data_IF_207189021724
#
_entry.id   IF_207189021724
#
_cell.length_a   1.000
_cell.length_b   1.000
_cell.length_c   1.000
_cell.angle_alpha   90.00
_cell.angle_beta   90.00
_cell.angle_gamma   90.00
#
_symmetry.space_group_name_H-M   'P 1'
#
loop_
_entity.id
_entity.type
_entity.pdbx_description
1 polymer ?
#
# COMPACT_ATOMS: atom_id res chain seq x y z
N UNK A 1 -2.21 10.86 13.58
CA UNK A 1 -3.57 11.33 12.37
C UNK A 1 -4.97 10.15 12.90
N UNK A 2 -5.71 10.42 12.71
CA UNK A 2 -6.52 8.78 12.63
C UNK A 2 -7.78 9.54 11.88
N UNK A 3 -8.11 8.30 10.88
CA UNK A 3 -9.32 8.39 10.20
C UNK A 3 -9.88 6.94 10.12
N UNK A 4 -11.59 7.49 10.42
CA UNK A 4 -12.50 5.90 10.49
C UNK A 4 -13.11 6.38 8.99
N UNK A 5 -13.38 5.07 7.87
CA UNK A 5 -13.88 5.10 7.41
C UNK A 5 -15.40 3.83 7.00
N UNK A 6 -16.60 4.05 7.44
CA UNK A 6 -17.19 3.32 6.79
C UNK A 6 -18.21 3.73 5.54
N UNK A 7 -18.30 2.78 4.87
CA UNK A 7 -18.57 3.13 2.99
C UNK A 7 -18.32 4.43 2.47
N UNK A 8 -19.23 5.62 2.52
CA UNK A 8 -18.78 6.42 2.18
C UNK A 8 -18.58 7.76 2.99
N UNK A 9 -19.06 7.41 4.04
CA UNK A 9 -18.54 8.11 5.62
C UNK A 9 -17.17 8.35 6.27
N UNK A 10 -16.86 9.34 6.28
CA UNK A 10 -15.60 9.43 6.83
C UNK A 10 -15.57 10.21 8.10
N UNK A 11 -14.57 9.97 8.71
CA UNK A 11 -14.65 10.84 10.09
C UNK A 11 -12.72 10.84 9.76
N UNK A 12 -12.22 12.11 10.36
CA UNK A 12 -10.60 12.51 10.66
C UNK A 12 -10.69 13.39 11.91
N UNK A 13 -9.54 12.75 12.58
CA UNK A 13 -8.84 13.79 13.76
C UNK A 13 -7.50 13.83 13.94
N UNK A 14 -7.22 14.90 13.98
CA UNK A 14 -5.84 15.41 14.44
C UNK A 14 -5.52 15.44 15.68
N UNK A 15 -4.64 14.77 16.73
CA UNK A 15 -3.99 15.35 17.71
C UNK A 15 -2.71 16.02 17.29
N UNK A 16 -2.30 17.12 17.78
CA UNK A 16 -1.66 18.07 17.48
C UNK A 16 -1.89 18.72 18.92
N UNK A 17 -0.37 18.44 19.61
CA UNK A 17 0.02 19.51 20.92
C UNK A 17 -0.90 20.99 20.70
N UNK A 18 -1.57 21.56 20.99
CA UNK A 18 -1.75 22.71 21.48
C UNK A 18 -3.62 23.20 20.72
N UNK A 19 -3.57 22.11 20.21
CA UNK A 19 -5.38 22.13 19.03
C UNK A 19 -5.96 21.23 19.53
N UNK A 20 -7.30 21.76 19.38
CA UNK A 20 -8.02 20.32 19.48
C UNK A 20 -8.74 19.64 18.70
N UNK A 21 -8.28 18.31 19.66
CA UNK A 21 -8.73 16.89 18.59
C UNK A 21 -10.10 16.84 18.58
N UNK A 22 -10.60 18.06 17.71
CA UNK A 22 -12.33 17.30 17.17
C UNK A 22 -12.44 16.32 15.73
N UNK A 23 -13.02 15.45 15.79
CA UNK A 23 -13.95 14.57 14.86
C UNK A 23 -13.91 15.44 13.60
N UNK A 24 -13.83 15.36 12.26
CA UNK A 24 -13.86 16.06 11.34
C UNK A 24 -14.79 15.26 10.34
N UNK A 25 -15.98 15.27 10.34
CA UNK A 25 -16.90 14.36 9.60
C UNK A 25 -17.03 14.84 8.00
N UNK A 26 -16.84 13.65 7.71
CA UNK A 26 -17.04 14.04 5.59
C UNK A 26 -17.28 12.74 4.79
N UNK A 27 -17.91 13.34 4.00
CA UNK A 27 -18.47 11.90 2.65
C UNK A 27 -16.43 11.79 2.10
N UNK A 28 -16.40 10.85 1.43
CA UNK A 28 -15.91 10.73 0.37
C UNK A 28 -16.20 10.82 -0.71
N UNK A 29 -16.26 11.65 -1.67
CA UNK A 29 -16.33 11.05 -3.73
C UNK A 29 -15.39 10.27 -3.35
N UNK A 30 -16.27 9.16 -3.87
CA UNK A 30 -15.15 7.76 -4.42
C UNK A 30 -15.03 8.36 -5.86
N UNK A 31 -14.18 9.32 -6.17
CA UNK A 31 -13.82 9.01 -7.74
C UNK A 31 -13.48 7.89 -8.34
N UNK A 32 -14.72 7.59 -9.34
CA UNK A 32 -14.23 6.31 -10.54
C UNK A 32 -13.21 6.51 -10.57
N UNK A 33 -12.07 5.28 -10.01
CA UNK A 33 -11.09 5.25 -9.90
C UNK A 33 -11.18 4.17 -11.47
N UNK A 34 -11.20 4.71 -12.69
CA UNK A 34 -11.06 3.74 -13.50
C UNK A 34 -9.60 3.25 -14.06
N UNK A 35 -10.05 2.28 -14.23
CA UNK A 35 -8.81 1.09 -14.12
C UNK A 35 -7.84 1.53 -15.16
N UNK A 36 -6.22 1.94 -15.04
CA UNK A 36 -5.50 2.31 -15.64
C UNK A 36 -5.23 1.20 -16.96
N UNK A 37 -5.77 1.87 -18.19
CA UNK A 37 -5.60 1.00 -19.38
C UNK A 37 -4.19 0.15 -19.40
N UNK A 38 -4.38 -0.95 -19.42
CA UNK A 38 -3.20 -2.33 -19.20
C UNK A 38 -2.25 -2.07 -20.94
N UNK A 39 -2.60 -1.53 -21.77
CA UNK A 39 -1.79 -1.18 -22.88
C UNK A 39 -1.13 0.09 -22.71
N UNK A 40 -1.24 1.07 -21.81
CA UNK A 40 0.04 2.34 -21.94
C UNK A 40 0.57 1.62 -21.10
N UNK A 41 1.18 0.89 -20.57
CA UNK A 41 2.15 0.63 -20.05
C UNK A 41 2.84 -0.49 -20.22
N UNK A 42 3.85 0.06 -21.27
CA UNK A 42 4.66 -0.88 -21.79
C UNK A 42 5.91 -0.70 -21.20
N UNK A 43 6.63 -1.78 -21.14
CA UNK A 43 7.92 -2.33 -20.59
C UNK A 43 8.48 -3.10 -19.97
N UNK A 44 9.39 -3.46 -19.60
CA UNK A 44 10.05 -5.15 -19.21
C UNK A 44 10.01 -5.24 -17.84
N UNK A 45 9.20 -6.86 -17.52
CA UNK A 45 9.53 -6.68 -15.87
C UNK A 45 10.49 -7.82 -15.82
N UNK A 46 11.56 -7.85 -15.06
CA UNK A 46 12.37 -8.63 -14.68
C UNK A 46 12.12 -9.02 -12.78
N UNK A 47 12.15 -10.30 -13.29
CA UNK A 47 11.29 -10.85 -11.72
C UNK A 47 13.03 -12.04 -11.33
N UNK A 48 13.40 -11.84 -10.35
CA UNK A 48 14.25 -12.87 -9.84
C UNK A 48 13.59 -13.49 -7.95
N UNK A 49 14.21 -14.98 -7.76
CA UNK A 49 13.68 -15.39 -6.32
C UNK A 49 15.57 -15.08 -6.23
N UNK A 50 15.08 -13.99 -4.98
CA UNK A 50 16.09 -14.18 -3.99
C UNK A 50 16.68 -14.99 -3.20
N UNK A 51 17.68 -15.10 -2.07
CA UNK A 51 17.52 -16.51 -1.51
C UNK A 51 16.56 -16.10 -0.14
N UNK A 52 15.99 -17.19 0.56
CA UNK A 52 15.10 -17.04 1.82
C UNK A 52 15.47 -16.55 2.95
N UNK A 53 14.81 -16.14 3.49
CA UNK A 53 15.42 -14.81 4.50
C UNK A 53 13.71 -14.98 6.08
N UNK A 54 13.97 -14.62 6.79
CA UNK A 54 13.28 -14.55 8.02
C UNK A 54 12.78 -12.85 8.02
N UNK A 55 11.04 -12.87 8.18
CA UNK A 55 10.69 -11.18 8.88
C UNK A 55 9.90 -12.11 9.94
N UNK A 56 10.35 -11.33 11.13
CA UNK A 56 9.80 -11.37 12.15
C UNK A 56 10.01 -12.64 12.83
N UNK A 57 10.76 -13.35 12.93
CA UNK A 57 11.26 -15.12 12.86
C UNK A 57 10.24 -15.89 11.95
N UNK A 58 9.69 -15.18 11.40
CA UNK A 58 8.71 -16.55 10.31
C UNK A 58 9.69 -17.00 8.83
N UNK A 59 9.88 -17.47 8.24
CA UNK A 59 10.33 -17.75 6.86
C UNK A 59 9.55 -17.29 5.84
N UNK A 60 10.74 -16.75 4.86
CA UNK A 60 9.63 -15.94 3.87
C UNK A 60 10.92 -16.39 2.41
N UNK A 61 9.55 -16.50 1.48
CA UNK A 61 10.54 -16.53 0.00
C UNK A 61 10.51 -15.06 -0.11
N UNK A 62 11.57 -14.74 -0.89
CA UNK A 62 11.36 -12.85 -1.81
C UNK A 62 12.17 -12.91 -2.94
N UNK A 63 10.75 -12.55 -3.53
CA UNK A 63 10.93 -12.01 -4.94
C UNK A 63 11.27 -10.75 -5.02
N UNK A 64 12.44 -10.47 -6.34
CA UNK A 64 12.06 -9.43 -6.15
C UNK A 64 12.64 -9.04 -8.25
N UNK A 65 11.32 -7.66 -7.87
CA UNK A 65 11.09 -7.55 -9.45
C UNK A 65 11.74 -5.98 -9.90
N UNK A 66 12.34 -5.74 -10.67
CA UNK A 66 12.35 -4.55 -11.55
C UNK A 66 11.33 -4.08 -12.81
N UNK A 67 10.82 -3.36 -12.73
CA UNK A 67 10.05 -2.80 -13.38
C UNK A 67 10.37 -1.47 -14.34
N UNK A 68 10.74 -1.68 -15.40
CA UNK A 68 11.13 -0.50 -16.71
C UNK A 68 10.09 0.01 -17.19
N UNK A 69 9.05 1.14 -16.76
CA UNK A 69 7.88 1.37 -17.52
C UNK A 69 8.42 2.61 -18.67
N UNK A 70 8.27 2.26 -19.89
CA UNK A 70 8.25 3.69 -21.16
C UNK A 70 6.58 3.65 -21.30
N UNK A 71 6.34 4.81 -20.08
CA UNK A 71 5.33 5.65 -20.50
C UNK A 71 5.30 6.71 -21.45
N UNK A 72 4.37 6.23 -22.62
CA UNK A 72 4.53 7.18 -24.19
C UNK A 72 3.99 8.43 -23.60
N UNK A 73 5.05 9.69 -23.04
CA UNK A 73 4.37 11.14 -22.85
C UNK A 73 5.64 11.51 -21.78
N UNK A 74 5.89 12.86 -22.08
CA UNK A 74 7.19 13.63 -21.67
C UNK A 74 7.45 13.12 -19.79
N UNK A 75 6.96 12.43 -19.64
CA UNK A 75 6.92 11.39 -18.03
C UNK A 75 8.30 11.00 -18.06
N UNK A 76 9.22 11.61 -16.98
CA UNK A 76 10.52 10.54 -16.37
C UNK A 76 10.35 9.69 -16.31
N UNK A 77 10.46 8.86 -17.49
CA UNK A 77 10.69 7.47 -17.24
C UNK A 77 11.71 6.75 -15.86
N UNK A 78 11.15 6.34 -14.57
CA UNK A 78 11.43 5.56 -13.41
C UNK A 78 11.44 4.09 -13.70
N UNK A 79 12.85 3.44 -13.34
CA UNK A 79 12.43 2.41 -12.94
C UNK A 79 12.39 1.61 -11.35
N UNK A 80 11.28 1.10 -11.66
CA UNK A 80 10.33 1.10 -10.18
C UNK A 80 10.69 -0.26 -9.79
N UNK A 81 11.51 -0.35 -8.23
CA UNK A 81 12.12 -1.97 -7.64
C UNK A 81 11.09 -2.14 -7.05
N UNK A 82 10.36 -3.39 -6.65
CA UNK A 82 9.87 -3.85 -5.85
C UNK A 82 10.24 -4.95 -5.41
N UNK A 83 10.17 -5.36 -3.75
CA UNK A 83 10.64 -6.90 -3.46
C UNK A 83 9.56 -7.51 -2.59
N UNK A 84 8.95 -8.49 -2.62
CA UNK A 84 8.10 -9.57 -2.45
C UNK A 84 8.34 -10.17 -1.40
N UNK A 85 8.01 -10.41 0.11
CA UNK A 85 8.40 -11.14 0.62
C UNK A 85 7.03 -12.21 1.14
N UNK A 86 6.71 -13.49 0.81
CA UNK A 86 5.99 -14.24 0.84
C UNK A 86 6.16 -15.13 1.90
N UNK A 87 5.22 -15.54 3.05
CA UNK A 87 5.66 -16.89 4.02
C UNK A 87 5.74 -17.82 3.08
N UNK A 88 6.69 -18.75 4.01
CA UNK A 88 6.92 -19.80 3.14
C UNK A 88 6.40 -20.86 3.46
N UNK A 89 5.65 -21.03 4.73
CA UNK A 89 4.56 -21.37 5.34
C UNK A 89 2.96 -21.64 4.96
N UNK A 90 2.91 -20.43 5.02
CA UNK A 90 0.91 -20.62 4.55
C UNK A 90 0.65 -19.85 3.43
N UNK A 91 1.91 -19.41 2.29
CA UNK A 91 2.26 -18.65 0.75
C UNK A 91 1.61 -17.26 1.13
N UNK A 92 1.00 -16.71 2.13
CA UNK A 92 0.70 -15.41 1.96
C UNK A 92 1.72 -14.40 1.94
N UNK A 93 1.83 -13.36 1.18
CA UNK A 93 2.50 -11.91 1.53
C UNK A 93 2.94 -11.63 3.14
N UNK A 94 3.90 -11.12 3.30
CA UNK A 94 4.16 -10.74 4.57
C UNK A 94 5.09 -9.07 4.99
N UNK A 95 5.53 -9.11 3.51
CA UNK A 95 6.29 -7.53 2.61
C UNK A 95 6.09 -7.60 1.61
N UNK A 96 6.05 -6.24 1.05
CA UNK A 96 5.85 -5.37 -0.09
C UNK A 96 7.23 -4.28 0.39
N UNK A 97 8.44 -4.25 -0.35
CA UNK A 97 8.95 -2.97 -0.70
C UNK A 97 9.11 -2.78 -1.85
N UNK A 98 8.92 -1.32 -2.00
CA UNK A 98 8.63 -0.33 -3.30
C UNK A 98 9.44 0.69 -3.10
N UNK A 99 10.52 0.58 -4.23
CA UNK A 99 11.73 1.53 -4.69
C UNK A 99 10.75 2.69 -5.61
N UNK A 100 10.82 3.76 -6.11
CA UNK A 100 10.92 4.45 -7.08
C UNK A 100 11.34 5.47 -7.36
N UNK A 101 12.29 5.66 -8.23
CA UNK A 101 13.78 6.26 -8.80
C UNK A 101 14.54 6.12 -7.66
N UNK A 102 14.88 5.30 -7.10
CA UNK A 102 15.64 5.21 -5.77
C UNK A 102 15.91 6.43 -4.86
N UNK A 103 14.75 7.15 -4.82
CA UNK A 103 14.37 8.40 -4.06
C UNK A 103 13.45 8.14 -2.87
N UNK A 104 12.25 7.56 -2.93
CA UNK A 104 11.25 7.07 -2.33
C UNK A 104 11.46 5.65 -2.43
N UNK A 105 11.53 4.87 -0.96
CA UNK A 105 10.66 3.46 -0.57
C UNK A 105 9.69 3.64 -0.03
N UNK A 106 8.54 2.95 0.04
CA UNK A 106 7.83 2.40 0.60
C UNK A 106 7.36 1.21 0.95
N UNK A 107 7.55 0.60 2.25
CA UNK A 107 7.53 -0.72 3.09
C UNK A 107 5.62 -0.85 3.51
N UNK A 108 5.16 -1.75 3.07
CA UNK A 108 3.99 -2.32 2.96
C UNK A 108 4.14 -3.53 3.57
N UNK A 109 3.72 -4.21 5.21
CA UNK A 109 3.70 -5.11 5.89
C UNK A 109 1.79 -5.22 6.06
N UNK A 110 1.72 -6.74 6.01
CA UNK A 110 0.57 -7.33 5.23
C UNK A 110 0.63 -8.33 6.86
N UNK A 111 -0.61 -8.71 7.85
CA UNK A 111 -0.53 -9.30 9.14
C UNK A 111 -2.29 -9.74 9.19
N UNK A 112 -2.49 -10.47 10.15
CA UNK A 112 -3.62 -10.34 10.59
C UNK A 112 -4.85 -10.96 9.13
N UNK A 113 -4.41 -11.44 8.53
CA UNK A 113 -5.10 -12.30 7.81
C UNK A 113 -6.40 -13.34 8.13
N UNK A 114 -7.58 -12.22 7.62
CA UNK A 114 -8.80 -13.23 7.84
C UNK A 114 -9.65 -13.01 9.21
N UNK A 115 -8.44 -11.84 10.03
CA UNK A 115 -9.08 -11.63 11.38
C UNK A 115 -10.49 -10.72 10.98
N UNK A 116 -10.57 -10.37 11.95
CA UNK A 116 -12.22 -9.45 11.99
C UNK A 116 -11.94 -8.35 12.70
N UNK A 117 -12.08 -7.47 11.96
CA UNK A 117 -12.13 -6.03 13.11
C UNK A 117 -13.40 -5.17 13.10
N UNK A 118 -13.82 -4.78 13.77
CA UNK A 118 -14.61 -3.99 13.96
C UNK A 118 -14.30 -2.32 14.11
N UNK A 119 -14.85 -1.33 13.00
CA UNK A 119 -14.88 -0.04 12.68
C UNK A 119 -16.34 0.31 13.71
N UNK A 120 -15.88 1.28 14.37
CA UNK A 120 -17.04 2.15 14.86
C UNK A 120 -16.83 3.71 14.54
N UNK A 121 -18.09 4.52 13.81
CA UNK A 121 -17.91 5.31 13.64
C UNK A 121 -18.16 6.04 14.48
N UNK A 122 -17.56 7.36 15.05
CA UNK A 122 -17.50 8.13 16.33
C UNK A 122 -18.79 9.27 16.62
N UNK A 123 -19.34 8.92 17.43
CA UNK A 123 -20.78 9.18 17.67
C UNK A 123 -21.39 10.34 17.08
N UNK A 124 -20.50 11.87 17.34
CA UNK A 124 -20.86 12.99 16.63
C UNK A 124 -20.62 13.05 14.71
N UNK A 125 -20.10 11.41 14.29
CA UNK A 125 -20.57 11.04 12.86
C UNK A 125 -21.32 10.35 12.41
N UNK A 126 -22.30 10.18 13.59
CA UNK A 126 -23.73 9.13 13.51
C UNK A 126 -24.90 9.78 13.03
#
# INVERSE_FOLDING_TARGET
MEIVMIGSRTATRMDIPGMSSKWQCGRMAVAPSLPPDPTNLQGTVNISRSPDTQIAGMPVHTYTSTVTHTVVGPAPQHPVKATLSINAQTGFPMRSVTGVGGKFTMTTDYSDYGAKFVITLPAVCG
#
